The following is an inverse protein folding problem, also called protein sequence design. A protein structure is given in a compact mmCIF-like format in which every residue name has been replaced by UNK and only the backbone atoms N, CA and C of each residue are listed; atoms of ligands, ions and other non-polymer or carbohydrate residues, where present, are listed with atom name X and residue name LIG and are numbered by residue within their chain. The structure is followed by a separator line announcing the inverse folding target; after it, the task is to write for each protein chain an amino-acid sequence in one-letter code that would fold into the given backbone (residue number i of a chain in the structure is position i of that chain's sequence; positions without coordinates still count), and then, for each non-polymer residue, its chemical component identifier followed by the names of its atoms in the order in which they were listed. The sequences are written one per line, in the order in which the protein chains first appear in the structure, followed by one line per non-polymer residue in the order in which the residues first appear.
data_IF_889064833003
#
_entry.id   IF_889064833003
#
_cell.length_a   1.000
_cell.length_b   1.000
_cell.length_c   1.000
_cell.angle_alpha   90.00
_cell.angle_beta   90.00
_cell.angle_gamma   90.00
#
_symmetry.space_group_name_H-M   'P 1'
#
loop_
_entity.id
_entity.type
_entity.pdbx_description
1 polymer ?
#
# COMPACT_ATOMS: atom_id res chain seq x y z
N UNK A 1 10.16 0.23 23.54
CA UNK A 1 8.61 -0.23 23.49
C UNK A 1 8.44 -0.56 22.41
N UNK A 2 7.61 -1.92 23.08
CA UNK A 2 7.45 -3.27 22.04
C UNK A 2 6.38 -3.70 21.28
N UNK A 3 6.87 -3.93 20.13
CA UNK A 3 5.44 -3.96 18.93
C UNK A 3 5.79 -5.28 18.59
N UNK A 4 5.14 -6.00 18.72
CA UNK A 4 4.90 -7.78 17.93
C UNK A 4 5.81 -8.72 18.63
N UNK A 5 6.18 -8.47 19.66
CA UNK A 5 7.54 -8.72 20.58
C UNK A 5 8.99 -8.17 19.82
N UNK A 6 9.10 -7.00 19.35
CA UNK A 6 9.87 -6.29 18.79
C UNK A 6 10.41 -5.20 19.63
N UNK A 7 11.13 -4.66 20.13
CA UNK A 7 11.79 -3.75 20.65
C UNK A 7 12.36 -2.50 19.84
N UNK A 8 11.40 -1.78 19.49
CA UNK A 8 11.70 -0.82 18.57
C UNK A 8 12.92 0.38 19.55
N UNK A 9 12.90 0.35 20.21
CA UNK A 9 13.62 1.05 20.95
C UNK A 9 15.32 0.62 20.90
N UNK A 10 15.62 -0.60 20.57
CA UNK A 10 16.99 -1.45 20.29
C UNK A 10 17.09 -1.32 19.11
N UNK A 11 18.74 -0.49 18.81
CA UNK A 11 19.41 -0.12 17.67
C UNK A 11 19.48 -1.15 16.21
N UNK A 12 19.33 -2.39 17.22
CA UNK A 12 20.12 -4.13 16.73
C UNK A 12 18.45 -4.12 15.80
N UNK A 13 17.72 -3.69 16.55
CA UNK A 13 16.23 -3.87 15.16
C UNK A 13 16.01 -3.87 13.96
N UNK A 14 15.37 -4.79 13.37
CA UNK A 14 15.12 -4.42 12.12
C UNK A 14 14.35 -4.08 11.86
N UNK A 15 13.99 -2.34 11.41
CA UNK A 15 12.83 -1.86 11.64
C UNK A 15 11.93 -2.50 10.52
N UNK A 16 12.58 -2.26 9.28
CA UNK A 16 11.61 -2.76 7.99
C UNK A 16 10.85 -4.33 8.36
N UNK A 17 11.53 -5.40 8.86
CA UNK A 17 11.13 -6.16 8.94
C UNK A 17 9.70 -6.18 10.00
N UNK A 18 9.79 -5.30 10.99
CA UNK A 18 8.72 -5.33 11.98
C UNK A 18 7.57 -4.38 11.12
N UNK A 19 7.86 -3.36 10.20
CA UNK A 19 6.91 -2.72 9.34
C UNK A 19 6.28 -3.31 8.52
N UNK A 20 7.02 -4.30 8.33
CA UNK A 20 5.75 -5.15 7.03
C UNK A 20 4.78 -5.96 7.41
N UNK A 21 4.67 -5.94 8.92
CA UNK A 21 3.72 -6.21 9.67
C UNK A 21 2.94 -5.35 10.07
N UNK A 22 2.65 -4.08 9.83
CA UNK A 22 1.87 -2.66 10.12
C UNK A 22 1.61 -2.53 9.02
N UNK A 23 0.27 -1.97 9.05
CA UNK A 23 -0.52 -1.17 8.22
C UNK A 23 -0.52 0.22 8.52
N UNK A 24 -0.26 1.28 7.70
CA UNK A 24 -0.45 3.03 8.24
C UNK A 24 -1.05 3.64 7.21
N UNK A 25 -2.05 3.89 7.65
CA UNK A 25 -2.96 5.06 7.18
C UNK A 25 -2.65 6.60 7.11
N UNK A 26 -2.00 7.33 6.40
CA UNK A 26 -1.86 8.45 6.59
C UNK A 26 -2.90 10.19 6.22
N UNK A 27 -3.05 10.96 7.19
CA UNK A 27 -4.33 11.83 7.36
C UNK A 27 -3.72 12.95 6.10
N UNK A 28 -2.60 12.85 5.48
CA UNK A 28 -2.27 13.35 4.24
C UNK A 28 -1.63 11.98 2.81
N UNK A 29 -2.37 11.88 2.19
CA UNK A 29 -2.19 10.45 1.37
C UNK A 29 -0.93 11.14 0.48
N UNK A 30 -0.05 9.62 1.35
CA UNK A 30 1.28 9.54 0.60
C UNK A 30 1.00 8.18 -0.65
N UNK A 31 0.02 9.03 -1.38
CA UNK A 31 -0.25 7.93 -2.76
C UNK A 31 1.19 8.34 -3.50
N UNK A 32 1.85 7.73 -4.15
CA UNK A 32 2.91 8.45 -5.40
C UNK A 32 2.02 8.89 -6.38
N UNK A 33 2.36 9.97 -7.11
CA UNK A 33 1.76 11.08 -7.97
C UNK A 33 1.75 10.69 -9.39
N UNK A 34 2.85 9.89 -9.62
CA UNK A 34 3.51 9.25 -11.03
C UNK A 34 3.07 7.66 -11.28
N UNK A 35 2.05 7.38 -10.48
CA UNK A 35 1.41 6.31 -10.91
C UNK A 35 -0.32 6.15 -10.86
N UNK A 36 -0.60 4.63 -11.23
CA UNK A 36 -1.86 4.72 -11.38
C UNK A 36 -2.63 4.70 -10.20
N UNK A 37 -3.91 4.60 -10.02
CA UNK A 37 -4.38 3.85 -8.47
C UNK A 37 -3.92 2.10 -8.43
N UNK A 38 -4.07 1.61 -9.30
CA UNK A 38 -3.58 -0.12 -9.15
C UNK A 38 -2.16 -0.18 -9.37
N UNK A 39 -1.33 0.71 -9.97
CA UNK A 39 0.19 0.70 -9.59
C UNK A 39 0.84 1.24 -8.43
N UNK A 40 0.10 2.17 -7.47
CA UNK A 40 -0.05 2.80 -6.07
C UNK A 40 -0.05 1.44 -5.44
N UNK A 41 -1.41 0.28 -5.03
CA UNK A 41 -1.00 -0.91 -4.72
C UNK A 41 -0.09 -1.68 -5.27
N UNK A 42 0.12 -2.09 -6.37
CA UNK A 42 1.02 -2.96 -6.71
C UNK A 42 2.38 -2.81 -6.72
N UNK A 43 3.04 -1.91 -6.13
CA UNK A 43 3.88 -1.68 -5.72
C UNK A 43 5.25 -2.18 -5.19
N UNK A 44 4.34 -1.91 -3.38
CA UNK A 44 5.13 -2.76 -3.10
C UNK A 44 5.37 -4.07 -2.57
N UNK A 45 4.15 -4.91 -2.60
CA UNK A 45 4.28 -6.41 -3.36
C UNK A 45 5.14 -6.68 -4.61
N UNK A 46 5.21 -6.01 -5.39
CA UNK A 46 6.43 -6.76 -6.61
C UNK A 46 7.59 -6.28 -6.05
N UNK A 47 8.08 -4.79 -5.46
CA UNK A 47 9.12 -3.98 -5.19
C UNK A 47 9.85 -5.02 -4.33
N UNK A 48 9.57 -5.57 -3.54
CA UNK A 48 9.47 -6.52 -2.42
C UNK A 48 9.81 -8.14 -3.03
N UNK A 49 9.16 -8.69 -3.90
CA UNK A 49 9.26 -9.67 -4.71
C UNK A 49 8.49 -10.62 -3.80
N UNK A 50 7.70 -10.59 -3.38
CA UNK A 50 6.76 -11.01 -2.80
C UNK A 50 5.59 -11.52 -3.84
N UNK A 51 5.06 -10.84 -4.93
CA UNK A 51 4.30 -11.05 -5.88
C UNK A 51 4.85 -10.89 -7.46
N UNK A 52 4.80 -11.77 -8.08
CA UNK A 52 4.60 -10.99 -9.92
C UNK A 52 3.75 -10.31 -10.35
N UNK A 53 3.88 -9.47 -11.07
CA UNK A 53 3.12 -8.11 -11.56
C UNK A 53 1.99 -8.86 -11.54
N UNK A 54 1.50 -9.85 -12.33
CA UNK A 54 0.36 -10.54 -12.53
C UNK A 54 -0.77 -10.93 -11.67
N UNK A 55 0.25 -11.23 -10.22
CA UNK A 55 -0.60 -11.88 -9.03
C UNK A 55 -0.88 -10.58 -8.10
N UNK A 56 -0.24 -9.91 -8.13
CA UNK A 56 -0.38 -8.25 -7.94
C UNK A 56 -1.12 -7.44 -8.28
N UNK A 57 -1.35 -7.67 -9.78
CA UNK A 57 -2.76 -6.97 -10.34
C UNK A 57 -3.98 -7.53 -10.27
N UNK A 58 -4.09 -8.93 -10.12
CA UNK A 58 -4.87 -9.94 -9.40
C UNK A 58 -5.77 -9.15 -8.03
N UNK A 59 -4.48 -9.39 -7.45
CA UNK A 59 -5.06 -9.28 -6.18
C UNK A 59 -5.43 -7.07 -5.73
N UNK A 60 -4.97 -6.84 -6.51
CA UNK A 60 -4.61 -4.81 -6.46
C UNK A 60 -6.74 -5.02 -6.70
N UNK A 61 -6.29 -5.54 -7.67
CA UNK A 61 -8.28 -5.26 -8.50
C UNK A 61 -9.11 -5.71 -7.68
N UNK A 62 -9.23 -6.84 -7.10
CA UNK A 62 -9.71 -7.57 -5.69
C UNK A 62 -9.97 -6.79 -4.55
N UNK A 63 -8.97 -5.72 -4.32
CA UNK A 63 -8.93 -5.03 -2.96
C UNK A 63 -9.65 -3.56 -3.80
N UNK A 64 -9.70 -2.95 -5.04
CA UNK A 64 -10.05 -1.98 -5.54
C UNK A 64 -11.69 -2.29 -5.34
N UNK A 65 -12.10 -3.49 -5.90
CA UNK A 65 -13.18 -4.03 -5.81
C UNK A 65 -14.27 -3.87 -4.34
N UNK A 66 -13.14 -4.27 -3.16
CA UNK A 66 -14.02 -4.50 -2.50
C UNK A 66 -13.68 -2.55 -1.73
N UNK A 67 -13.29 -2.15 -2.16
CA UNK A 67 -13.30 -0.32 -1.94
C UNK A 67 -14.16 0.75 -2.59
N UNK A 68 -15.03 -0.08 -3.51
CA UNK A 68 -15.82 0.54 -4.45
C UNK A 68 -14.89 1.39 -5.34
N UNK A 69 -13.79 1.35 -6.33
CA UNK A 69 -12.91 1.80 -7.02
C UNK A 69 -12.24 1.29 -7.91
N UNK A 70 -12.53 -0.32 -8.04
CA UNK A 70 -12.53 -0.78 -9.63
C UNK A 70 -12.42 0.35 -10.45
N UNK A 71 -13.01 0.65 -11.00
CA UNK A 71 -13.10 1.84 -11.90
C UNK A 71 -11.75 2.52 -12.09
N UNK A 72 -11.95 3.31 -11.00
CA UNK A 72 -10.14 3.82 -10.61
C UNK A 72 -8.91 3.58 -11.29
N UNK A 73 -9.06 1.83 -11.37
CA UNK A 73 -7.68 1.15 -11.01
C UNK A 73 -6.67 2.24 -12.44
N UNK A 74 -7.08 2.31 -13.75
CA UNK A 74 -6.26 3.02 -13.75
C UNK A 74 -5.81 4.72 -14.11
N UNK A 75 -7.07 4.96 -13.26
CA UNK A 75 -6.68 6.70 -12.98
C UNK A 75 -5.49 7.18 -12.04
N UNK A 76 -5.23 8.75 -12.03
CA UNK A 76 -4.17 9.31 -11.85
C UNK A 76 -4.85 9.36 -10.40
N UNK A 77 -3.53 9.42 -9.03
CA UNK A 77 -3.92 9.37 -7.99
C UNK A 77 -4.38 10.88 -6.86
N UNK A 78 -4.36 12.03 -8.19
CA UNK A 78 -4.32 13.50 -8.32
C UNK A 78 -6.13 13.50 -8.93
N UNK A 79 -6.92 12.74 -9.55
CA UNK A 79 -8.35 12.62 -9.90
C UNK A 79 -9.03 12.42 -9.05
N UNK A 80 -8.41 11.19 -7.71
CA UNK A 80 -9.56 11.03 -6.89
C UNK A 80 -9.95 11.87 -5.66
N UNK A 81 -10.99 12.28 -5.51
CA UNK A 81 -11.66 13.35 -4.26
C UNK A 81 -11.24 12.66 -2.96
N UNK A 82 -10.79 13.48 -2.05
CA UNK A 82 -10.74 13.04 -0.45
C UNK A 82 -11.09 11.72 -0.08
N UNK A 83 -12.17 11.44 -0.32
CA UNK A 83 -13.01 10.27 0.06
C UNK A 83 -12.66 8.99 -0.73
N UNK A 84 -12.42 9.12 -1.86
CA UNK A 84 -11.96 8.01 -2.73
C UNK A 84 -10.45 7.98 -2.29
N UNK A 85 -9.36 9.01 -2.37
CA UNK A 85 -8.00 8.73 -1.71
C UNK A 85 -7.67 8.03 -0.28
N UNK A 86 -8.86 8.10 0.47
CA UNK A 86 -9.02 7.63 1.70
C UNK A 86 -9.30 5.78 2.12
N UNK A 87 -9.98 5.39 0.88
CA UNK A 87 -10.41 3.95 0.63
C UNK A 87 -9.74 3.32 -0.25
#
# INVERSE_FOLDING_TARGET
ITVNGYDLTDPKTNVDLVRENIGMVFQHFNLFPHMSVLENIMFAPVEHKLMTREEAQKVGMELLEKVGLADKADANTNSLSGGQKQR
#
